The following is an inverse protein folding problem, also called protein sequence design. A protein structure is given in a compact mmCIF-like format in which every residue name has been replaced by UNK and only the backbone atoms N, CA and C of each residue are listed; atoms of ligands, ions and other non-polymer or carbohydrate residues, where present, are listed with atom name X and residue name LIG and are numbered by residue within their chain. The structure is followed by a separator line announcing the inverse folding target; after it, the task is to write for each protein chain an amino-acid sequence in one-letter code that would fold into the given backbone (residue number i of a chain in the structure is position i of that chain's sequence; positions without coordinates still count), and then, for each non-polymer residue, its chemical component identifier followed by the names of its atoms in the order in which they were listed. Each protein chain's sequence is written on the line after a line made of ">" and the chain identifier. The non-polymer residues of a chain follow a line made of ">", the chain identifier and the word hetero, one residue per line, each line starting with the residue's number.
data_IF_999952302870
#
_entry.id   IF_999952302870
#
_cell.length_a   1.000
_cell.length_b   1.000
_cell.length_c   1.000
_cell.angle_alpha   90.00
_cell.angle_beta   90.00
_cell.angle_gamma   90.00
#
_symmetry.space_group_name_H-M   'P 1'
#
loop_
_entity.id
_entity.type
_entity.pdbx_description
1 polymer ?
#
# COMPACT_ATOMS: atom_id res chain seq x y z
N UNK A 1 30.83 -39.76 -72.52
CA UNK A 1 32.28 -38.75 -72.63
C UNK A 1 31.49 -37.76 -71.09
N UNK A 2 32.37 -37.69 -70.11
CA UNK A 2 32.56 -36.80 -69.23
C UNK A 2 31.28 -36.82 -68.70
N UNK A 3 32.10 -36.91 -67.26
CA UNK A 3 31.61 -36.87 -65.78
C UNK A 3 31.55 -35.25 -65.15
N UNK A 4 30.20 -35.41 -64.21
CA UNK A 4 30.85 -34.48 -63.58
C UNK A 4 30.44 -34.50 -61.92
N UNK A 5 30.60 -34.93 -60.94
CA UNK A 5 30.39 -34.64 -59.36
C UNK A 5 29.98 -33.22 -59.02
N UNK A 6 29.13 -33.72 -57.94
CA UNK A 6 28.97 -32.54 -57.83
C UNK A 6 28.28 -32.68 -56.57
N UNK A 7 29.42 -32.02 -55.70
CA UNK A 7 29.47 -31.82 -54.57
C UNK A 7 28.88 -31.50 -53.58
N UNK A 8 27.84 -31.96 -52.49
CA UNK A 8 27.10 -31.60 -51.59
C UNK A 8 27.56 -30.96 -50.80
N UNK A 9 27.31 -29.37 -50.67
CA UNK A 9 27.48 -28.41 -49.91
C UNK A 9 26.71 -28.89 -48.60
N UNK A 10 26.52 -29.51 -47.51
CA UNK A 10 26.45 -28.99 -46.48
C UNK A 10 26.32 -27.41 -45.55
N UNK A 11 25.51 -26.63 -46.25
CA UNK A 11 25.06 -25.43 -45.87
C UNK A 11 24.63 -26.21 -43.80
N UNK A 12 25.22 -25.57 -43.44
CA UNK A 12 24.86 -25.84 -41.95
C UNK A 12 23.55 -24.51 -41.85
N UNK A 13 22.55 -24.01 -41.38
CA UNK A 13 21.65 -23.14 -41.05
C UNK A 13 21.91 -22.91 -40.06
N UNK A 14 22.73 -21.58 -39.70
CA UNK A 14 23.28 -21.09 -38.60
C UNK A 14 21.69 -19.94 -38.69
N UNK A 15 21.01 -20.99 -37.70
CA UNK A 15 19.63 -19.84 -37.40
C UNK A 15 20.07 -18.60 -36.54
N UNK A 16 20.06 -17.27 -37.69
CA UNK A 16 20.37 -15.92 -36.86
C UNK A 16 19.00 -16.31 -35.75
N UNK A 17 19.19 -16.10 -34.41
CA UNK A 17 18.50 -16.03 -33.65
C UNK A 17 17.99 -14.48 -33.77
N UNK A 18 16.45 -14.70 -34.26
CA UNK A 18 15.30 -13.31 -34.26
C UNK A 18 15.38 -12.91 -32.77
N UNK A 19 15.34 -11.64 -32.38
CA UNK A 19 15.67 -11.15 -31.56
C UNK A 19 13.85 -11.20 -30.90
N UNK A 20 13.96 -12.29 -29.83
CA UNK A 20 12.97 -12.43 -29.26
C UNK A 20 12.14 -11.45 -28.65
N UNK A 21 11.45 -11.00 -29.20
CA UNK A 21 10.48 -9.91 -27.90
C UNK A 21 10.32 -10.30 -26.74
N UNK A 22 11.02 -11.13 -25.87
CA UNK A 22 11.26 -11.41 -24.44
C UNK A 22 11.29 -10.01 -24.00
N UNK A 23 11.14 -10.10 -22.60
CA UNK A 23 10.50 -8.85 -21.28
C UNK A 23 11.48 -9.44 -20.22
N UNK A 24 12.20 -9.28 -20.07
CA UNK A 24 13.52 -9.65 -19.08
C UNK A 24 13.45 -8.56 -17.87
N UNK A 25 13.35 -8.82 -16.50
CA UNK A 25 13.54 -8.55 -15.67
C UNK A 25 13.87 -9.15 -14.07
N UNK A 26 15.17 -8.22 -13.53
CA UNK A 26 15.55 -8.38 -12.66
C UNK A 26 14.75 -8.06 -11.17
N UNK A 27 14.52 -9.43 -10.61
CA UNK A 27 13.55 -9.23 -8.79
C UNK A 27 14.68 -8.55 -8.05
N UNK A 28 14.89 -8.11 -7.06
CA UNK A 28 15.40 -7.83 -6.30
C UNK A 28 15.22 -8.67 -4.69
N UNK A 29 16.02 -8.89 -3.41
CA UNK A 29 15.26 -9.17 -2.01
C UNK A 29 15.14 -7.84 -1.91
N UNK A 30 13.67 -8.07 -0.80
CA UNK A 30 12.67 -7.11 -0.20
C UNK A 30 13.22 -6.31 0.83
N UNK A 31 14.48 -7.63 1.76
CA UNK A 31 15.28 -7.19 2.79
C UNK A 31 17.01 -6.40 3.03
N UNK A 32 16.70 -5.94 3.67
CA UNK A 32 18.22 -5.10 3.38
C UNK A 32 19.51 -6.16 3.72
N UNK A 33 20.34 -6.26 3.12
CA UNK A 33 21.49 -7.06 2.75
C UNK A 33 22.50 -6.85 3.43
N UNK A 34 23.38 -7.60 4.24
CA UNK A 34 24.70 -7.26 4.94
C UNK A 34 25.65 -6.74 3.71
N UNK A 35 26.51 -6.49 4.12
CA UNK A 35 27.86 -5.77 3.52
C UNK A 35 28.71 -7.06 3.30
N UNK A 36 29.18 -7.85 2.40
CA UNK A 36 29.86 -8.98 2.07
C UNK A 36 28.83 -10.03 2.39
N UNK A 37 27.36 -9.97 2.27
CA UNK A 37 26.67 -10.85 2.48
C UNK A 37 26.54 -11.25 0.89
N UNK A 38 25.67 -12.54 1.10
CA UNK A 38 25.28 -13.00 0.17
C UNK A 38 23.64 -12.57 -0.73
N UNK A 39 23.85 -12.10 -1.84
CA UNK A 39 22.16 -11.77 -2.68
C UNK A 39 21.80 -12.90 -3.14
N UNK A 40 20.48 -13.00 -2.84
CA UNK A 40 19.31 -13.93 -4.26
C UNK A 40 18.61 -12.76 -5.31
N UNK A 41 19.07 -12.86 -6.26
CA UNK A 41 18.18 -12.20 -7.37
C UNK A 41 17.26 -13.45 -8.19
N UNK A 42 16.17 -12.53 -8.82
CA UNK A 42 15.49 -13.64 -9.24
C UNK A 42 15.23 -12.99 -11.23
N UNK A 43 15.78 -13.52 -12.01
CA UNK A 43 15.66 -13.32 -13.79
C UNK A 43 14.30 -14.05 -13.73
N UNK A 44 13.63 -12.92 -14.02
CA UNK A 44 12.02 -13.08 -14.79
C UNK A 44 11.95 -13.10 -16.17
N UNK A 45 11.77 -13.80 -16.75
CA UNK A 45 11.45 -13.74 -18.91
C UNK A 45 10.36 -14.35 -19.01
N UNK A 46 9.76 -13.17 -19.51
CA UNK A 46 8.33 -13.26 -20.21
C UNK A 46 8.18 -13.54 -21.70
N UNK A 47 7.54 -14.20 -21.74
CA UNK A 47 7.15 -14.46 -23.28
C UNK A 47 6.23 -13.78 -23.51
N UNK A 48 5.60 -12.55 -24.12
CA UNK A 48 4.63 -12.06 -24.43
C UNK A 48 4.08 -12.46 -26.29
N UNK A 49 4.56 -13.51 -26.71
CA UNK A 49 4.26 -13.52 -27.95
C UNK A 49 3.06 -15.15 -27.55
N UNK A 50 2.87 -15.31 -28.97
CA UNK A 50 1.55 -16.67 -28.70
C UNK A 50 1.55 -17.41 -29.11
N UNK A 51 3.43 -17.59 -29.15
CA UNK A 51 4.09 -18.87 -29.51
C UNK A 51 5.13 -19.27 -28.54
N UNK A 52 5.19 -20.81 -28.05
CA UNK A 52 6.10 -21.33 -27.12
C UNK A 52 7.77 -21.26 -27.35
N UNK A 53 8.27 -20.24 -26.48
CA UNK A 53 9.71 -19.84 -26.45
C UNK A 53 10.47 -20.72 -25.57
N UNK A 54 12.02 -21.15 -26.26
CA UNK A 54 13.03 -21.98 -25.16
C UNK A 54 13.93 -20.38 -25.05
N UNK A 55 14.40 -20.26 -23.85
CA UNK A 55 15.27 -19.33 -23.59
C UNK A 55 16.74 -20.14 -23.03
N UNK A 56 17.79 -19.41 -23.82
CA UNK A 56 18.81 -20.35 -22.75
C UNK A 56 18.97 -19.31 -21.78
N UNK A 57 19.29 -19.91 -20.40
CA UNK A 57 19.74 -19.28 -19.08
C UNK A 57 21.15 -19.40 -19.27
N UNK A 58 22.43 -18.56 -19.15
CA UNK A 58 23.62 -18.39 -19.02
C UNK A 58 23.53 -18.89 -17.21
N UNK A 59 24.53 -19.70 -17.08
CA UNK A 59 24.96 -20.14 -15.62
C UNK A 59 25.68 -18.71 -15.20
N UNK A 60 26.34 -17.86 -15.56
CA UNK A 60 26.64 -16.68 -15.18
C UNK A 60 26.14 -15.44 -15.78
N UNK A 61 25.75 -14.58 -14.86
CA UNK A 61 25.85 -13.11 -15.48
C UNK A 61 26.99 -11.86 -14.97
N UNK A 62 27.36 -11.38 -16.18
CA UNK A 62 27.37 -9.99 -15.51
C UNK A 62 26.69 -8.57 -15.07
N UNK A 63 27.38 -8.21 -13.76
CA UNK A 63 26.40 -7.02 -13.41
C UNK A 63 27.22 -5.71 -13.03
N UNK A 64 26.62 -4.97 -12.74
CA UNK A 64 27.18 -3.76 -11.74
C UNK A 64 26.58 -3.25 -10.68
N UNK A 65 27.42 -3.47 -9.67
CA UNK A 65 26.34 -2.67 -8.71
C UNK A 65 26.38 -1.25 -8.24
N UNK A 66 26.05 -0.85 -7.98
CA UNK A 66 26.27 1.08 -8.41
C UNK A 66 25.41 2.22 -7.23
N UNK A 67 26.51 2.72 -6.87
CA UNK A 67 26.12 4.14 -6.29
C UNK A 67 26.13 4.97 -6.74
N UNK A 68 25.79 6.60 -6.25
CA UNK A 68 26.05 7.87 -6.71
C UNK A 68 27.53 7.94 -6.57
N UNK A 69 28.50 7.30 -5.56
CA UNK A 69 29.96 7.63 -6.46
C UNK A 69 31.32 6.42 -6.48
N UNK A 70 30.65 5.50 -6.23
CA UNK A 70 31.16 4.30 -6.84
C UNK A 70 30.30 2.82 -7.37
N UNK A 71 31.23 2.48 -8.04
CA UNK A 71 30.55 1.07 -9.18
C UNK A 71 31.51 -0.06 -8.91
N UNK A 72 30.72 -1.14 -8.50
CA UNK A 72 31.46 -2.49 -8.50
C UNK A 72 30.75 -3.27 -9.54
N UNK A 73 31.81 -3.89 -9.95
CA UNK A 73 31.33 -5.23 -10.96
C UNK A 73 31.27 -6.73 -10.13
N UNK A 74 30.16 -6.95 -10.63
CA UNK A 74 29.62 -8.20 -9.95
C UNK A 74 29.45 -9.61 -10.64
N UNK A 75 29.76 -10.71 -10.58
CA UNK A 75 29.13 -11.46 -11.18
C UNK A 75 28.23 -12.39 -10.36
N UNK A 76 27.07 -12.69 -11.39
CA UNK A 76 25.89 -13.39 -10.56
C UNK A 76 25.75 -14.80 -11.01
N UNK A 77 25.67 -15.75 -10.17
CA UNK A 77 25.96 -17.06 -10.54
C UNK A 77 24.31 -17.56 -10.20
N UNK A 78 24.59 -18.51 -11.37
CA UNK A 78 23.15 -19.34 -11.31
C UNK A 78 22.88 -20.86 -10.61
N UNK A 79 22.03 -21.54 -10.23
CA UNK A 79 21.91 -22.64 -9.55
C UNK A 79 21.83 -23.64 -10.85
N UNK A 80 21.82 -23.50 -11.67
CA UNK A 80 21.17 -24.19 -13.05
C UNK A 80 21.19 -23.59 -14.10
N UNK A 81 21.88 -23.68 -15.26
CA UNK A 81 22.10 -23.05 -16.55
C UNK A 81 21.07 -24.19 -17.73
N UNK A 82 20.77 -23.97 -18.68
CA UNK A 82 20.07 -24.08 -20.02
C UNK A 82 18.84 -23.46 -20.15
N UNK A 83 17.86 -24.23 -21.26
CA UNK A 83 16.93 -24.05 -21.68
C UNK A 83 15.52 -23.72 -20.81
N UNK A 84 15.13 -22.85 -20.98
CA UNK A 84 13.78 -22.70 -20.35
C UNK A 84 12.79 -22.77 -21.51
N UNK A 85 11.78 -23.83 -21.49
CA UNK A 85 10.60 -23.26 -21.52
C UNK A 85 9.51 -22.39 -21.59
N UNK A 86 9.05 -21.65 -21.81
CA UNK A 86 8.37 -20.47 -21.96
C UNK A 86 7.08 -20.44 -22.48
N UNK A 87 5.79 -20.91 -22.34
CA UNK A 87 5.02 -21.80 -22.63
C UNK A 87 4.29 -19.88 -23.71
N UNK A 88 3.18 -19.95 -24.64
CA UNK A 88 2.86 -18.22 -24.85
C UNK A 88 2.05 -17.33 -23.87
N UNK A 89 2.71 -16.23 -23.96
CA UNK A 89 2.02 -15.77 -22.80
C UNK A 89 2.28 -15.78 -21.03
N UNK A 90 3.56 -16.65 -21.19
CA UNK A 90 3.65 -17.04 -20.03
C UNK A 90 5.32 -16.46 -19.51
N UNK A 91 5.34 -17.08 -18.73
CA UNK A 91 6.75 -16.68 -17.98
C UNK A 91 7.89 -17.41 -17.14
N UNK A 92 9.08 -17.79 -17.05
CA UNK A 92 10.16 -18.05 -16.23
C UNK A 92 10.75 -17.34 -15.71
N UNK A 93 11.33 -18.25 -14.26
CA UNK A 93 12.06 -17.23 -13.60
C UNK A 93 13.67 -18.63 -13.50
N UNK A 94 14.93 -17.63 -13.10
CA UNK A 94 15.81 -17.93 -12.76
C UNK A 94 16.73 -17.19 -11.60
N UNK A 95 17.13 -18.10 -10.28
CA UNK A 95 17.56 -17.59 -9.35
C UNK A 95 18.99 -17.35 -9.91
N UNK A 96 19.55 -16.68 -9.26
CA UNK A 96 21.06 -15.88 -8.99
C UNK A 96 21.75 -15.54 -7.92
N UNK A 97 22.47 -15.72 -7.53
CA UNK A 97 23.17 -15.58 -6.05
C UNK A 97 24.78 -14.76 -6.79
N UNK A 98 24.98 -13.58 -5.48
CA UNK A 98 26.35 -12.29 -5.84
C UNK A 98 26.75 -12.50 -4.60
N UNK A 99 27.92 -12.06 -4.63
CA UNK A 99 27.99 -11.13 -3.26
C UNK A 99 27.82 -10.08 -3.01
N UNK A 100 27.88 -9.39 -2.52
CA UNK A 100 27.77 -7.65 -2.26
C UNK A 100 29.35 -7.34 -1.59
N UNK A 101 30.08 -5.81 -2.35
CA UNK A 101 31.13 -5.67 -2.02
C UNK A 101 31.20 -5.28 -0.37
N UNK A 102 32.26 -5.60 0.55
CA UNK A 102 32.15 -5.32 1.58
C UNK A 102 31.88 -4.10 2.42
N UNK A 103 32.45 -2.90 1.22
CA UNK A 103 32.62 -1.82 1.23
C UNK A 103 31.35 -0.77 0.91
N UNK A 104 30.42 -1.74 -0.22
CA UNK A 104 29.03 -1.49 -0.35
C UNK A 104 28.12 -1.03 0.79
N UNK A 105 27.26 0.43 0.90
CA UNK A 105 26.14 0.76 1.69
C UNK A 105 25.21 1.36 1.07
N UNK A 106 24.28 1.71 1.66
CA UNK A 106 22.91 1.91 1.36
C UNK A 106 22.11 1.26 0.02
N UNK A 107 21.40 2.78 -0.44
CA UNK A 107 20.71 1.75 -1.70
C UNK A 107 21.41 2.13 -2.92
N UNK A 108 21.84 0.65 -3.25
CA UNK A 108 22.47 0.41 -4.47
C UNK A 108 21.71 -0.22 -5.43
N UNK A 109 22.33 0.29 -6.93
CA UNK A 109 21.16 -0.33 -8.14
C UNK A 109 22.20 -1.44 -8.40
N UNK A 110 21.40 -2.40 -8.70
CA UNK A 110 22.22 -3.77 -9.97
C UNK A 110 21.32 -3.80 -11.33
N UNK A 111 22.72 -3.04 -12.14
CA UNK A 111 22.46 -3.19 -13.62
C UNK A 111 23.05 -4.89 -14.18
N UNK A 112 22.66 -5.19 -15.34
CA UNK A 112 22.98 -6.09 -16.15
C UNK A 112 23.65 -5.83 -17.38
N UNK A 113 24.98 -6.37 -17.93
CA UNK A 113 25.45 -6.23 -18.94
C UNK A 113 24.32 -6.81 -19.72
N UNK A 114 24.46 -7.94 -19.75
CA UNK A 114 23.37 -8.90 -21.07
C UNK A 114 22.74 -9.48 -20.50
N UNK A 115 21.48 -10.56 -20.24
CA UNK A 115 20.70 -9.25 -20.96
C UNK A 115 20.16 -8.06 -20.27
N UNK A 116 19.25 -7.09 -20.97
CA UNK A 116 19.62 -5.70 -20.48
C UNK A 116 17.68 -6.02 -19.75
N UNK A 117 17.98 -5.34 -18.80
CA UNK A 117 17.41 -5.69 -18.15
C UNK A 117 16.74 -4.27 -17.26
N UNK A 118 15.40 -4.15 -16.73
CA UNK A 118 14.91 -3.32 -15.63
C UNK A 118 16.24 -3.27 -14.66
N UNK A 119 16.61 -1.74 -13.96
CA UNK A 119 17.50 -1.71 -13.03
C UNK A 119 17.00 -2.49 -11.34
N UNK A 120 17.76 -3.31 -10.87
CA UNK A 120 17.34 -3.50 -9.66
C UNK A 120 17.76 -2.64 -8.50
N UNK A 121 17.36 -2.95 -7.04
CA UNK A 121 17.96 -1.46 -6.11
C UNK A 121 18.16 -2.70 -5.26
N UNK A 122 19.17 -2.55 -4.84
CA UNK A 122 18.94 -4.14 -3.30
C UNK A 122 19.35 -2.96 -2.30
N UNK A 123 18.92 -2.60 -0.87
CA UNK A 123 19.22 -2.19 -0.20
C UNK A 123 20.66 -2.43 1.14
N UNK A 124 21.30 -2.03 0.85
CA UNK A 124 22.62 -2.92 2.10
C UNK A 124 22.76 -2.38 3.35
N UNK A 125 22.52 -2.64 3.79
CA UNK A 125 22.60 -2.46 5.51
C UNK A 125 23.49 -1.16 6.04
N UNK A 126 23.41 -0.05 6.57
CA UNK A 126 24.64 0.85 6.85
C UNK A 126 25.09 0.24 7.82
N UNK A 127 26.43 0.71 8.06
CA UNK A 127 26.93 0.27 9.34
C UNK A 127 26.26 1.08 10.53
N UNK A 128 26.38 0.66 11.50
CA UNK A 128 25.65 0.73 12.67
C UNK A 128 26.40 2.07 13.54
N UNK A 129 25.58 3.27 13.32
CA UNK A 129 26.32 4.72 13.81
C UNK A 129 25.58 4.35 15.31
N UNK A 130 26.40 4.15 16.15
CA UNK A 130 25.84 4.48 17.95
C UNK A 130 24.84 5.52 18.26
N UNK A 131 25.24 6.84 17.02
CA UNK A 131 24.43 7.79 17.36
C UNK A 131 23.48 8.14 16.63
N UNK A 132 22.89 7.71 15.74
CA UNK A 132 21.95 7.61 15.05
C UNK A 132 20.85 7.19 15.09
N UNK A 133 19.39 7.22 15.24
CA UNK A 133 18.29 6.75 15.74
C UNK A 133 17.64 6.41 14.31
N UNK A 134 17.14 5.24 14.52
CA UNK A 134 16.74 4.39 13.14
C UNK A 134 16.39 5.29 12.30
N UNK A 135 16.25 5.56 11.08
CA UNK A 135 15.05 6.40 10.34
C UNK A 135 14.37 5.17 9.15
N UNK A 136 13.07 5.38 9.86
CA UNK A 136 11.69 4.88 9.05
C UNK A 136 11.92 4.88 7.95
N UNK A 137 12.46 4.48 6.97
CA UNK A 137 11.62 4.47 5.44
C UNK A 137 10.28 3.43 5.46
N UNK A 138 9.15 4.07 5.40
CA UNK A 138 8.23 3.26 4.76
C UNK A 138 8.60 2.29 3.44
N UNK A 139 8.72 1.08 3.85
CA UNK A 139 8.38 0.25 2.42
C UNK A 139 7.25 0.81 2.13
N UNK A 140 7.16 0.57 0.25
CA UNK A 140 6.11 0.66 -0.52
C UNK A 140 5.10 -0.71 -0.04
N UNK A 141 3.85 -0.57 -0.14
CA UNK A 141 3.67 -1.98 -0.33
C UNK A 141 3.63 -1.99 -1.41
N UNK A 142 4.19 -2.63 -2.62
CA UNK A 142 4.45 -2.89 -3.69
C UNK A 142 3.42 -4.75 -3.39
N UNK A 143 2.08 -4.59 -3.95
CA UNK A 143 1.15 -5.38 -3.87
C UNK A 143 1.06 -5.83 -5.73
N UNK A 144 1.94 -6.16 -6.28
CA UNK A 144 2.62 -6.97 -7.68
C UNK A 144 1.47 -7.61 -7.59
N UNK A 145 0.53 -8.09 -8.27
CA UNK A 145 -0.71 -9.48 -8.51
C UNK A 145 0.36 -10.08 -9.24
N UNK A 146 0.38 -10.85 -9.18
CA UNK A 146 1.53 -12.29 -10.16
C UNK A 146 0.26 -12.31 -11.72
N UNK A 147 0.91 -12.06 -12.38
CA UNK A 147 0.43 -11.96 -13.80
C UNK A 147 0.11 -10.89 -14.37
N UNK A 148 0.24 -9.73 -14.53
CA UNK A 148 0.29 -8.01 -14.73
C UNK A 148 1.89 -8.15 -15.84
N UNK A 149 1.52 -7.18 -17.10
CA UNK A 149 2.53 -6.78 -17.73
C UNK A 149 3.36 -6.09 -16.75
N UNK A 150 4.97 -6.17 -16.95
CA UNK A 150 5.79 -5.32 -16.32
C UNK A 150 5.67 -4.10 -16.17
N UNK A 151 5.22 -2.82 -15.25
CA UNK A 151 4.51 -2.16 -15.44
C UNK A 151 5.88 -1.37 -15.64
N UNK A 152 5.67 0.15 -16.71
CA UNK A 152 6.67 0.96 -16.64
C UNK A 152 7.52 1.80 -15.82
N UNK A 153 9.02 2.18 -15.23
CA UNK A 153 9.28 2.66 -14.18
C UNK A 153 8.36 3.79 -14.13
N UNK A 154 7.37 4.71 -14.60
CA UNK A 154 6.58 5.52 -14.05
C UNK A 154 5.36 5.21 -13.80
N UNK A 155 4.84 4.04 -14.12
CA UNK A 155 3.67 3.10 -13.38
C UNK A 155 3.78 2.66 -12.26
N UNK A 156 5.46 2.24 -11.93
CA UNK A 156 5.84 1.78 -10.33
C UNK A 156 5.51 2.91 -9.91
N UNK A 157 6.48 3.69 -10.21
CA UNK A 157 6.96 5.00 -9.42
C UNK A 157 5.41 5.84 -8.51
N UNK A 158 4.82 5.78 -9.71
CA UNK A 158 3.06 6.20 -9.46
C UNK A 158 2.24 5.07 -8.92
N UNK A 159 2.47 4.39 -8.80
CA UNK A 159 1.67 3.45 -7.89
C UNK A 159 2.43 2.99 -6.38
N UNK A 160 3.58 3.11 -6.44
CA UNK A 160 3.94 2.99 -4.92
C UNK A 160 3.95 4.20 -4.41
N UNK A 161 3.58 5.13 -4.74
CA UNK A 161 2.81 6.13 -4.08
C UNK A 161 1.41 6.54 -3.42
N UNK A 162 0.67 5.63 -3.77
CA UNK A 162 -0.77 5.67 -3.88
C UNK A 162 -0.73 4.05 -2.03
N UNK A 163 -1.61 4.62 -1.06
CA UNK A 163 -2.00 4.22 -0.05
C UNK A 163 -3.62 4.20 0.29
N UNK A 164 -3.80 3.46 1.11
CA UNK A 164 -5.36 3.48 1.32
C UNK A 164 -5.30 5.09 2.52
N UNK A 165 -6.18 5.68 2.28
CA UNK A 165 -6.64 6.96 3.34
C UNK A 165 -7.63 6.81 4.50
N UNK A 166 -9.05 6.63 3.57
CA UNK A 166 -9.88 6.54 4.82
C UNK A 166 -10.71 5.32 4.70
N UNK A 167 -11.41 4.30 5.32
CA UNK A 167 -12.11 3.54 4.83
C UNK A 167 -12.65 3.30 3.74
N UNK A 168 -12.79 1.92 2.75
CA UNK A 168 -12.63 1.37 1.93
C UNK A 168 -14.18 0.54 2.07
N UNK A 169 -15.59 0.76 2.18
CA UNK A 169 -16.56 -0.48 2.34
C UNK A 169 -17.42 -0.31 1.32
N UNK A 170 -18.30 -1.39 1.07
CA UNK A 170 -19.72 -1.28 0.72
C UNK A 170 -20.61 -2.10 1.70
N UNK A 171 -21.70 -1.37 2.26
CA UNK A 171 -22.65 -2.06 2.90
C UNK A 171 -23.96 -1.80 2.71
N UNK A 172 -25.31 -2.31 3.03
CA UNK A 172 -26.63 -2.29 2.99
C UNK A 172 -27.31 -2.22 4.51
N UNK A 173 -28.96 -1.75 4.19
CA UNK A 173 -29.42 -1.89 5.04
C UNK A 173 -30.93 -1.82 4.77
N UNK A 174 -31.95 -1.65 5.36
CA UNK A 174 -33.17 -1.81 4.81
C UNK A 174 -33.94 -0.06 4.66
N UNK A 175 -33.26 0.93 5.67
CA UNK A 175 -34.14 1.93 5.70
C UNK A 175 -33.20 2.74 4.01
N UNK A 176 -34.44 3.38 3.97
CA UNK A 176 -33.66 4.38 2.58
C UNK A 176 -32.48 5.37 3.02
N UNK A 177 -31.29 5.73 2.30
CA UNK A 177 -31.39 5.18 0.83
C UNK A 177 -30.52 3.90 1.99
N UNK A 178 -31.01 2.74 1.02
CA UNK A 178 -30.18 1.58 2.08
C UNK A 178 -29.01 1.30 1.65
N UNK A 179 -28.04 1.10 0.33
CA UNK A 179 -26.71 1.35 0.33
C UNK A 179 -25.74 2.35 0.42
N UNK A 180 -24.33 2.17 1.09
CA UNK A 180 -23.70 3.45 1.32
C UNK A 180 -22.10 2.82 1.13
N UNK A 181 -21.48 3.50 0.69
CA UNK A 181 -20.04 2.74 -0.12
C UNK A 181 -19.32 4.69 0.21
N UNK A 182 -17.83 4.07 0.24
CA UNK A 182 -17.31 4.58 0.50
C UNK A 182 -15.52 4.13 -0.34
N UNK A 183 -14.86 5.32 -0.97
CA UNK A 183 -13.74 4.90 -2.00
C UNK A 183 -12.55 5.88 -1.22
N UNK A 184 -11.33 5.54 -0.97
CA UNK A 184 -10.38 6.71 -0.50
C UNK A 184 -9.12 6.28 -0.30
N UNK A 185 -8.29 7.28 -1.14
CA UNK A 185 -6.91 6.81 -1.28
C UNK A 185 -6.25 8.15 -1.27
N UNK A 186 -5.09 8.23 -0.61
CA UNK A 186 -3.61 9.44 -0.78
C UNK A 186 -2.81 8.79 -1.89
N UNK A 187 -2.23 10.26 -2.14
CA UNK A 187 -1.07 9.82 -3.46
C UNK A 187 0.44 11.17 -2.82
N UNK A 188 0.74 10.18 -1.88
CA UNK A 188 2.59 10.69 -1.61
C UNK A 188 2.83 11.64 -3.07
N UNK A 189 2.66 13.30 -2.67
CA UNK A 189 3.68 13.91 -3.40
C UNK A 189 5.12 13.95 -3.82
N UNK A 190 5.72 13.81 -2.59
CA UNK A 190 7.44 13.85 -2.59
C UNK A 190 7.59 12.46 -2.51
N UNK A 191 8.59 11.46 -3.26
CA UNK A 191 9.12 10.19 -3.68
C UNK A 191 10.59 10.57 -2.79
N UNK A 192 10.68 9.21 -2.08
CA UNK A 192 12.19 9.35 -1.54
C UNK A 192 13.10 9.46 -2.31
N UNK A 193 13.49 10.04 -3.52
CA UNK A 193 14.23 10.70 -4.29
C UNK A 193 14.51 11.83 -4.44
N UNK A 194 13.02 12.18 -4.02
CA UNK A 194 13.24 14.16 -4.46
C UNK A 194 13.79 14.75 -3.45
N UNK A 195 15.52 15.56 -4.36
CA UNK A 195 16.09 16.66 -3.79
C UNK A 195 15.53 16.99 -2.50
N UNK A 196 14.08 17.58 -2.71
CA UNK A 196 13.91 19.02 -2.04
C UNK A 196 13.64 17.99 -0.90
N UNK A 197 13.21 17.05 -0.66
CA UNK A 197 13.06 15.81 0.52
C UNK A 197 14.56 15.84 1.29
N UNK A 198 15.14 15.89 0.67
CA UNK A 198 16.48 16.02 1.78
C UNK A 198 17.14 17.18 2.30
N UNK A 199 16.79 18.37 1.59
CA UNK A 199 16.27 19.63 2.21
C UNK A 199 15.34 19.94 3.43
N UNK A 200 14.35 19.14 2.92
CA UNK A 200 12.93 19.80 3.66
C UNK A 200 12.41 18.16 4.01
N UNK A 201 12.70 17.48 4.79
CA UNK A 201 12.27 15.79 5.44
C UNK A 201 10.87 16.18 5.62
N UNK A 202 10.64 17.05 5.96
CA UNK A 202 8.84 17.48 6.45
C UNK A 202 8.22 17.18 5.42
N UNK A 203 8.63 17.66 4.16
CA UNK A 203 7.75 17.68 2.80
C UNK A 203 7.48 15.63 2.25
N UNK A 204 8.35 15.29 2.70
CA UNK A 204 7.88 13.84 2.54
C UNK A 204 6.66 13.64 3.32
N UNK A 205 5.94 13.97 4.05
CA UNK A 205 5.23 13.63 4.60
C UNK A 205 3.66 14.37 4.25
N UNK A 206 3.95 15.06 2.70
CA UNK A 206 2.99 15.95 2.17
C UNK A 206 2.10 15.23 1.35
N UNK A 207 0.82 14.96 1.25
CA UNK A 207 -0.26 14.03 0.74
C UNK A 207 -0.68 14.63 -0.02
N UNK A 208 -1.77 14.21 -1.57
CA UNK A 208 -3.06 14.90 -1.46
C UNK A 208 -4.10 13.22 -1.54
N UNK A 209 -5.07 13.56 -0.89
CA UNK A 209 -5.93 12.58 -0.71
C UNK A 209 -7.61 12.86 -1.27
N UNK A 210 -8.09 11.46 -1.63
CA UNK A 210 -9.09 12.01 -1.81
C UNK A 210 -10.17 10.81 -1.45
N UNK A 211 -11.13 11.36 -0.82
CA UNK A 211 -12.37 10.20 -0.58
C UNK A 211 -13.92 10.36 -1.03
N UNK A 212 -14.51 9.43 -1.75
CA UNK A 212 -16.19 9.61 -2.09
C UNK A 212 -16.82 8.91 -1.49
N UNK A 213 -17.83 9.51 -1.18
CA UNK A 213 -18.88 8.58 0.19
C UNK A 213 -19.82 9.02 -0.43
N UNK A 214 -20.92 7.56 -0.96
CA UNK A 214 -22.42 7.64 -1.73
C UNK A 214 -23.35 7.00 -1.06
N UNK A 215 -24.22 7.78 -0.95
CA UNK A 215 -25.66 6.96 -0.23
C UNK A 215 -26.33 6.62 -1.98
N UNK A 216 -26.82 5.48 -1.82
CA UNK A 216 -27.23 4.61 -2.68
C UNK A 216 -28.72 3.94 -2.67
N UNK A 217 -29.72 5.01 -3.18
CA UNK A 217 -31.15 4.82 -3.30
C UNK A 217 -31.65 3.30 -3.84
N UNK A 218 -30.68 1.97 -3.76
CA UNK A 218 -30.48 0.97 -4.55
C UNK A 218 -32.31 0.17 -4.84
N UNK A 219 -33.24 0.76 -4.08
CA UNK A 219 -34.31 -0.03 -4.03
C UNK A 219 -35.46 1.11 -4.61
N UNK A 220 -35.22 2.16 -4.56
CA UNK A 220 -36.32 3.47 -5.36
C UNK A 220 -36.21 2.75 -7.01
N UNK A 221 -37.19 3.68 -7.54
CA UNK A 221 -37.14 3.28 -8.73
C UNK A 221 -36.14 3.84 -9.69
N UNK A 222 -35.61 3.32 -10.85
CA UNK A 222 -34.51 3.46 -11.49
C UNK A 222 -33.17 3.59 -10.58
N UNK A 223 -33.05 3.16 -9.31
CA UNK A 223 -31.71 3.17 -8.04
C UNK A 223 -31.17 4.25 -8.09
N UNK A 224 -31.35 5.39 -8.03
CA UNK A 224 -30.79 7.17 -8.09
C UNK A 224 -29.54 6.80 -6.50
N UNK A 225 -28.52 7.56 -7.03
CA UNK A 225 -27.84 8.25 -5.54
C UNK A 225 -28.27 9.08 -5.00
N UNK A 226 -28.96 8.80 -4.22
CA UNK A 226 -29.56 10.02 -3.22
C UNK A 226 -28.26 11.28 -3.08
N UNK A 227 -27.20 10.86 -1.90
CA UNK A 227 -26.37 12.25 -2.15
C UNK A 227 -24.43 11.44 -2.55
N UNK A 228 -24.09 12.07 -2.84
CA UNK A 228 -22.66 11.50 -3.43
C UNK A 228 -21.86 12.83 -2.26
N UNK A 229 -20.77 12.79 -1.51
CA UNK A 229 -19.75 13.58 -1.10
C UNK A 229 -18.33 13.04 -1.57
N UNK A 230 -17.86 14.22 -2.33
CA UNK A 230 -16.52 14.33 -2.95
C UNK A 230 -15.43 14.99 -2.21
N UNK A 231 -14.81 14.42 -1.45
CA UNK A 231 -13.90 15.14 -0.99
C UNK A 231 -11.86 15.10 -1.36
N UNK A 232 -11.78 16.22 -1.85
CA UNK A 232 -10.41 16.23 -1.94
C UNK A 232 -9.52 17.10 -1.17
N UNK A 233 -8.64 16.56 -0.29
CA UNK A 233 -7.45 17.24 0.19
C UNK A 233 -5.82 17.27 -0.28
N UNK A 234 -5.29 18.45 0.51
CA UNK A 234 -4.38 18.04 0.40
C UNK A 234 -4.15 18.41 2.20
N UNK A 235 -2.68 17.46 2.51
CA UNK A 235 -3.16 17.05 3.82
C UNK A 235 -1.14 16.96 4.15
N UNK A 236 -1.02 17.19 5.17
CA UNK A 236 0.22 16.31 6.19
C UNK A 236 0.05 15.55 7.12
N UNK A 237 1.08 14.48 6.95
CA UNK A 237 1.38 13.55 7.87
C UNK A 237 2.37 13.40 8.82
N UNK A 238 2.44 13.36 9.75
CA UNK A 238 3.40 13.07 10.58
C UNK A 238 3.27 11.63 11.41
N UNK A 239 4.33 10.88 11.59
CA UNK A 239 3.78 9.46 12.01
C UNK A 239 5.45 9.41 12.65
N UNK A 240 5.11 9.08 14.07
CA UNK A 240 5.81 8.61 14.93
C UNK A 240 6.57 7.12 14.95
N UNK A 241 7.45 6.89 15.18
CA UNK A 241 7.70 5.37 15.11
C UNK A 241 8.10 4.97 16.86
N UNK A 242 6.58 3.80 16.96
CA UNK A 242 6.65 3.21 18.26
C UNK A 242 6.78 1.74 18.16
N UNK A 243 7.47 1.39 18.75
CA UNK A 243 7.52 -0.17 19.17
C UNK A 243 6.40 -0.94 19.40
N UNK A 244 5.76 -1.66 18.44
CA UNK A 244 4.28 -2.16 18.84
C UNK A 244 4.41 -3.16 19.98
N UNK A 245 5.11 -4.01 20.60
CA UNK A 245 5.63 -4.47 21.37
C UNK A 245 5.77 -3.85 23.10
N UNK A 246 5.92 -2.52 22.53
CA UNK A 246 6.15 -1.75 24.20
C UNK A 246 4.91 -2.06 25.04
N UNK A 247 5.00 -2.38 26.35
CA UNK A 247 4.24 -2.49 27.46
C UNK A 247 3.54 -0.94 27.78
N UNK A 248 2.16 -1.38 28.20
CA UNK A 248 1.06 -0.26 28.08
C UNK A 248 1.68 1.23 27.87
N UNK A 249 0.39 2.00 28.53
CA UNK A 249 0.51 3.60 28.79
C UNK A 249 0.42 3.94 27.81
N UNK A 250 0.30 5.68 27.29
CA UNK A 250 0.13 6.91 26.38
C UNK A 250 1.12 6.85 25.42
N UNK A 251 0.52 6.64 24.02
CA UNK A 251 1.70 6.53 23.14
C UNK A 251 1.16 7.91 21.89
N UNK A 252 2.30 8.75 21.85
CA UNK A 252 1.80 9.63 20.39
C UNK A 252 1.93 8.96 19.46
N UNK A 253 1.00 9.04 18.40
CA UNK A 253 1.54 7.73 17.08
C UNK A 253 1.82 9.04 15.73
N UNK A 254 1.51 10.40 16.46
CA UNK A 254 1.67 11.47 15.04
C UNK A 254 0.67 12.25 15.07
N UNK A 255 0.01 12.90 13.82
CA UNK A 255 -0.76 14.17 13.69
C UNK A 255 -0.54 14.05 11.99
N UNK A 256 -2.40 14.89 11.43
CA UNK A 256 -2.43 14.94 10.39
C UNK A 256 -3.08 15.67 10.34
N UNK A 257 -2.96 17.16 9.78
CA UNK A 257 -3.25 18.49 8.88
C UNK A 257 -3.37 18.26 8.08
N UNK A 258 -4.24 19.45 7.76
CA UNK A 258 -4.95 19.79 6.06
C UNK A 258 -6.13 20.97 5.55
N UNK A 259 -5.96 21.14 4.09
CA UNK A 259 -7.59 21.50 3.61
C UNK A 259 -8.51 20.77 3.26
N UNK A 260 -9.25 20.62 3.30
CA UNK A 260 -10.47 19.61 2.58
C UNK A 260 -11.19 20.19 1.85
N UNK A 261 -11.97 19.99 0.73
CA UNK A 261 -13.02 20.10 0.20
C UNK A 261 -14.14 19.12 0.12
N UNK A 262 -15.22 19.92 0.58
CA UNK A 262 -16.28 18.51 0.70
C UNK A 262 -17.30 18.96 -0.25
N UNK A 263 -17.82 18.44 -1.34
CA UNK A 263 -19.24 19.11 -2.03
C UNK A 263 -19.95 17.28 -2.92
N UNK A 264 -21.00 17.87 -2.89
CA UNK A 264 -22.32 16.79 -3.46
C UNK A 264 -21.75 16.80 -4.94
N UNK A 265 -21.41 17.62 -5.74
CA UNK A 265 -21.29 17.71 -7.32
C UNK A 265 -22.45 18.29 -7.76
N UNK A 266 -23.77 18.83 -6.97
CA UNK A 266 -24.83 19.00 -7.65
C UNK A 266 -24.91 20.54 -7.97
N UNK A 267 -25.94 21.17 -8.40
CA UNK A 267 -26.24 22.16 -8.93
C UNK A 267 -27.40 23.26 -8.06
N UNK A 268 -27.56 24.68 -8.44
CA UNK A 268 -29.07 25.15 -7.87
C UNK A 268 -29.61 24.94 -6.77
N UNK A 269 -30.49 24.99 -6.16
CA UNK A 269 -30.68 24.50 -4.61
C UNK A 269 -30.17 23.46 -3.79
N UNK A 270 -30.04 21.88 -4.52
CA UNK A 270 -29.49 21.05 -4.10
C UNK A 270 -28.10 21.21 -4.08
N UNK A 271 -27.63 22.42 -4.85
CA UNK A 271 -25.78 22.75 -4.22
C UNK A 271 -25.32 22.27 -2.80
N UNK A 272 -24.14 21.84 -1.96
CA UNK A 272 -23.83 21.51 -0.92
C UNK A 272 -22.04 21.40 -0.96
N UNK A 273 -21.50 22.37 -0.36
CA UNK A 273 -20.54 22.32 -0.07
C UNK A 273 -20.06 23.31 0.96
N UNK A 274 -18.60 22.70 1.30
CA UNK A 274 -18.05 23.44 2.27
C UNK A 274 -16.19 22.94 2.26
N UNK A 275 -15.43 23.95 2.61
CA UNK A 275 -14.41 24.06 2.50
C UNK A 275 -13.51 24.20 4.46
N UNK A 276 -12.56 22.86 5.02
CA UNK A 276 -12.37 23.44 5.98
C UNK A 276 -10.70 22.51 5.86
N UNK A 277 -10.01 23.42 7.09
CA UNK A 277 -8.54 23.33 7.88
C UNK A 277 -8.64 22.53 8.64
N UNK A 278 -7.97 21.72 8.96
CA UNK A 278 -8.37 20.63 10.30
C UNK A 278 -6.68 20.08 10.96
N UNK A 279 -6.67 19.73 11.97
CA UNK A 279 -5.96 19.00 12.70
C UNK A 279 -6.31 18.04 13.55
N UNK A 280 -5.50 16.81 13.52
CA UNK A 280 -6.16 15.32 13.95
C UNK A 280 -4.37 15.12 14.58
N UNK A 281 -4.43 14.64 15.85
CA UNK A 281 -3.19 14.28 16.45
C UNK A 281 -4.01 13.11 16.70
N UNK A 282 -3.32 11.91 16.89
CA UNK A 282 -3.29 10.63 17.14
C UNK A 282 -2.33 9.95 18.16
N UNK A 283 -3.59 9.50 19.24
CA UNK A 283 -3.01 9.25 20.15
C UNK A 283 -3.28 7.50 20.64
N UNK A 284 -2.47 6.34 21.21
CA UNK A 284 -2.67 5.21 21.63
C UNK A 284 -2.63 5.05 23.23
N UNK A 285 -3.38 3.95 23.45
CA UNK A 285 -3.14 3.21 24.76
C UNK A 285 -3.30 1.98 24.62
N UNK A 286 -2.37 1.26 25.38
CA UNK A 286 -2.23 -0.33 25.51
C UNK A 286 -0.64 -0.81 24.72
N UNK A 287 -1.13 -1.92 23.96
CA UNK A 287 -0.58 -2.86 23.48
C UNK A 287 -0.69 -2.66 21.88
N UNK A 288 -0.09 -1.93 20.90
CA UNK A 288 -0.50 -1.84 19.17
C UNK A 288 0.10 -3.63 18.60
N UNK A 289 0.59 -4.53 18.91
CA UNK A 289 0.25 -5.69 18.78
C UNK A 289 -0.76 -6.67 19.41
N UNK A 290 -1.58 -6.02 20.11
CA UNK A 290 -2.72 -6.76 21.12
C UNK A 290 -3.66 -5.86 20.90
N UNK A 291 -4.33 -5.74 21.86
CA UNK A 291 -5.76 -4.74 22.18
C UNK A 291 -5.41 -3.43 22.64
N UNK A 292 -6.17 -2.60 21.51
CA UNK A 292 -5.39 -0.87 21.90
C UNK A 292 -6.51 -0.25 22.07
N UNK A 293 -6.62 1.01 22.56
CA UNK A 293 -7.58 1.83 22.52
C UNK A 293 -6.87 3.10 21.68
N UNK A 294 -7.30 3.51 20.31
CA UNK A 294 -6.73 5.05 19.56
C UNK A 294 -7.65 6.20 19.94
N UNK A 295 -7.21 6.87 20.65
CA UNK A 295 -8.14 8.26 20.00
C UNK A 295 -7.50 9.31 19.48
N UNK A 296 -8.18 9.94 18.32
CA UNK A 296 -7.90 10.67 17.22
C UNK A 296 -8.97 12.16 17.19
N UNK A 297 -8.92 12.90 18.15
CA UNK A 297 -9.30 14.00 18.14
C UNK A 297 -8.87 14.64 16.28
N UNK A 298 -9.58 15.03 15.83
CA UNK A 298 -10.14 16.30 14.70
C UNK A 298 -10.84 17.25 14.71
N UNK A 299 -9.78 18.94 15.03
CA UNK A 299 -10.18 20.10 15.42
C UNK A 299 -10.36 20.63 13.86
N UNK A 300 -11.29 21.62 13.68
CA UNK A 300 -11.42 21.73 12.21
C UNK A 300 -12.17 22.92 12.60
N UNK A 301 -11.85 24.28 11.14
CA UNK A 301 -12.63 25.70 11.01
C UNK A 301 -12.86 25.87 9.51
N UNK A 302 -14.16 26.02 9.65
CA UNK A 302 -15.01 26.61 7.98
C UNK A 302 -13.84 27.40 7.76
N UNK A 303 -13.29 27.26 6.25
CA UNK A 303 -13.12 28.65 5.26
C UNK A 303 -13.58 28.55 4.01
N UNK A 304 -13.71 29.92 3.87
CA UNK A 304 -14.21 30.27 2.83
C UNK A 304 -16.23 30.00 2.24
N UNK A 305 -16.73 30.50 1.55
CA UNK A 305 -18.08 30.72 1.59
C UNK A 305 -18.80 29.53 2.22
N UNK A 306 -19.81 29.86 3.13
CA UNK A 306 -20.83 28.59 3.18
C UNK A 306 -22.66 28.96 2.67
N UNK A 307 -22.77 29.65 1.74
CA UNK A 307 -23.72 30.40 1.66
C UNK A 307 -24.57 28.99 0.90
N UNK A 308 -24.34 27.72 0.58
CA UNK A 308 -25.01 26.93 0.26
C UNK A 308 -25.53 26.06 1.34
N UNK A 309 -24.88 25.51 2.79
CA UNK A 309 -24.94 25.08 3.85
C UNK A 309 -24.77 25.99 5.04
N UNK A 310 -25.31 27.35 5.71
CA UNK A 310 -24.49 28.21 6.23
C UNK A 310 -24.87 27.99 8.00
N UNK A 311 -26.24 27.18 8.11
CA UNK A 311 -25.91 26.49 9.45
C UNK A 311 -25.27 25.13 9.74
N UNK A 312 -24.46 24.44 9.00
CA UNK A 312 -23.76 23.25 8.82
C UNK A 312 -23.23 23.14 9.88
N UNK A 313 -22.53 24.04 10.70
CA UNK A 313 -21.89 24.36 12.44
C UNK A 313 -22.43 23.56 13.27
N UNK A 314 -23.66 24.01 12.98
CA UNK A 314 -24.60 23.84 14.14
C UNK A 314 -25.04 22.03 14.18
N UNK A 315 -24.64 21.69 13.27
CA UNK A 315 -24.85 20.22 13.32
C UNK A 315 -24.06 19.26 13.64
N UNK A 316 -22.72 19.94 12.55
CA UNK A 316 -21.02 18.63 12.67
C UNK A 316 -20.08 19.45 13.15
N UNK A 317 -20.65 20.81 13.86
CA UNK A 317 -19.86 21.19 14.42
C UNK A 317 -18.29 21.91 14.17
N UNK A 318 -17.40 21.47 14.84
CA UNK A 318 -16.00 21.89 14.58
C UNK A 318 -14.90 21.12 14.91
N UNK A 319 -15.45 20.04 15.83
CA UNK A 319 -14.96 18.92 16.52
C UNK A 319 -15.43 17.72 16.16
N UNK A 320 -14.81 16.11 15.72
CA UNK A 320 -14.88 15.50 15.47
C UNK A 320 -13.94 14.33 16.51
N UNK A 321 -14.86 13.24 17.47
CA UNK A 321 -13.85 12.21 17.60
C UNK A 321 -13.92 11.17 17.21
N UNK A 322 -12.64 10.69 16.21
CA UNK A 322 -12.62 9.07 16.44
C UNK A 322 -12.13 8.30 17.51
N UNK A 323 -12.37 7.24 18.31
CA UNK A 323 -11.50 6.10 19.41
C UNK A 323 -12.13 5.06 18.58
N UNK A 324 -11.03 4.41 18.89
CA UNK A 324 -11.19 2.50 17.65
C UNK A 324 -10.49 2.01 19.00
N UNK A 325 -11.30 0.65 19.39
CA UNK A 325 -11.22 0.02 20.38
C UNK A 325 -10.99 -1.33 19.48
N UNK A 326 -9.60 -1.85 19.71
CA UNK A 326 -9.77 -3.50 18.76
C UNK A 326 -7.93 -4.19 18.93
N UNK A 327 -7.62 -4.58 18.04
CA UNK A 327 -6.97 -5.45 17.62
C UNK A 327 -6.50 -5.17 16.06
N UNK A 328 -5.33 -5.31 15.50
CA UNK A 328 -4.91 -5.10 14.01
C UNK A 328 -5.62 -6.12 13.38
N UNK A 329 -5.49 -7.73 13.97
CA UNK A 329 -5.51 -8.70 13.11
C UNK A 329 -6.72 -9.37 13.58
N UNK A 330 -7.53 -8.62 14.47
CA UNK A 330 -8.68 -8.95 14.88
C UNK A 330 -9.97 -8.08 14.36
N UNK A 331 -11.25 -8.49 15.77
CA UNK A 331 -12.12 -7.77 16.08
C UNK A 331 -12.08 -6.10 16.14
N UNK A 332 -12.51 -4.92 15.82
CA UNK A 332 -12.47 -3.69 16.05
C UNK A 332 -13.46 -2.59 16.21
N UNK A 333 -13.79 -1.90 16.81
CA UNK A 333 -15.18 -0.99 16.97
C UNK A 333 -14.18 0.30 17.12
N UNK A 334 -14.77 0.99 16.15
CA UNK A 334 -14.92 2.47 15.98
C UNK A 334 -16.05 3.70 16.00
N UNK A 335 -15.42 4.33 16.78
CA UNK A 335 -16.53 5.20 16.98
C UNK A 335 -16.75 6.58 16.69
N UNK A 336 -17.05 7.31 15.42
CA UNK A 336 -16.98 8.68 15.12
C UNK A 336 -18.07 9.29 15.62
N UNK A 337 -17.82 10.53 16.36
CA UNK A 337 -18.59 11.46 16.69
C UNK A 337 -18.30 12.97 16.58
N UNK A 338 -19.36 13.39 16.74
CA UNK A 338 -19.54 15.17 16.37
C UNK A 338 -20.57 15.84 17.15
N UNK A 339 -20.24 16.85 17.21
CA UNK A 339 -21.36 17.86 18.18
C UNK A 339 -21.09 18.83 17.33
N UNK A 340 -22.31 19.62 17.33
CA UNK A 340 -22.66 20.68 16.87
C UNK A 340 -22.64 21.91 17.99
N UNK A 341 -22.28 23.42 17.10
CA UNK A 341 -22.28 24.30 17.65
C UNK A 341 -22.86 24.65 18.73
N UNK A 342 -23.93 24.18 18.96
CA UNK A 342 -25.18 24.21 20.84
C UNK A 342 -25.07 23.21 21.34
N UNK A 343 -24.11 22.09 21.39
CA UNK A 343 -24.09 20.83 22.06
C UNK A 343 -25.42 19.93 21.96
N UNK A 344 -26.95 20.80 20.91
CA UNK A 344 -27.48 20.03 21.15
C UNK A 344 -27.98 19.03 19.78
N UNK A 345 -27.04 19.21 18.63
CA UNK A 345 -27.22 18.37 17.47
C UNK A 345 -25.69 17.73 17.60
N UNK A 346 -25.97 16.67 17.10
CA UNK A 346 -24.69 16.02 16.57
C UNK A 346 -24.81 14.58 15.99
N UNK A 347 -23.57 13.23 15.79
CA UNK A 347 -23.77 12.44 15.55
C UNK A 347 -22.96 11.11 15.65
N UNK A 348 -23.13 10.18 16.05
CA UNK A 348 -22.48 8.95 16.44
C UNK A 348 -22.66 8.01 15.47
N UNK A 349 -21.47 7.45 14.91
CA UNK A 349 -21.12 6.34 13.67
C UNK A 349 -20.56 5.33 14.40
N UNK A 350 -20.87 4.20 15.28
CA UNK A 350 -20.01 2.80 15.21
C UNK A 350 -20.24 1.85 14.00
N UNK A 351 -18.75 1.88 14.01
CA UNK A 351 -18.37 0.26 12.90
C UNK A 351 -17.63 -0.64 13.54
N UNK A 352 -18.25 -1.71 13.55
CA UNK A 352 -17.91 -2.62 14.34
C UNK A 352 -17.64 -3.99 13.07
N UNK A 353 -15.68 -4.29 13.27
CA UNK A 353 -15.32 -5.01 12.42
C UNK A 353 -14.96 -6.16 12.49
N UNK A 354 -15.12 -7.19 11.97
CA UNK A 354 -14.24 -8.40 11.92
C UNK A 354 -13.17 -9.24 10.58
N UNK A 355 -12.18 -9.56 10.87
CA UNK A 355 -11.30 -10.10 9.69
C UNK A 355 -12.46 -11.32 9.06
N UNK A 356 -11.65 -11.25 8.29
CA UNK A 356 -12.73 -12.50 7.23
C UNK A 356 -11.12 -13.04 6.02
N UNK A 357 -11.07 -13.94 6.21
CA UNK A 357 -9.88 -14.73 5.25
C UNK A 357 -11.01 -15.59 4.33
N UNK A 358 -11.28 -15.47 3.08
CA UNK A 358 -11.55 -16.66 2.40
C UNK A 358 -10.78 -17.32 0.60
N UNK A 359 -9.66 -18.38 1.71
CA UNK A 359 -8.22 -18.78 1.50
C UNK A 359 -8.91 -19.70 0.59
N UNK A 360 -9.97 -20.51 0.39
CA UNK A 360 -9.82 -21.71 -0.61
C UNK A 360 -10.84 -20.98 -1.86
N UNK A 361 -10.94 -20.01 -1.86
CA UNK A 361 -11.87 -19.68 -3.70
C UNK A 361 -11.14 -18.41 -3.90
N UNK A 362 -10.91 -17.02 -3.28
CA UNK A 362 -10.31 -16.44 -3.86
C UNK A 362 -8.98 -15.45 -3.29
N UNK A 363 -8.24 -16.10 -2.39
CA UNK A 363 -6.97 -15.72 -1.75
C UNK A 363 -7.37 -13.89 -1.15
N UNK A 364 -8.38 -13.51 -0.48
CA UNK A 364 -8.99 -12.62 -0.36
C UNK A 364 -9.02 -12.32 1.14
N UNK A 365 -8.36 -11.61 1.96
CA UNK A 365 -8.72 -10.76 2.66
C UNK A 365 -9.59 -9.62 3.24
N UNK A 366 -10.73 -9.42 3.84
CA UNK A 366 -11.37 -8.68 3.68
C UNK A 366 -12.05 -8.37 5.55
N UNK A 367 -13.19 -7.73 5.55
CA UNK A 367 -13.64 -7.23 6.68
C UNK A 367 -15.23 -7.39 6.83
N UNK A 368 -15.62 -7.84 7.62
CA UNK A 368 -17.31 -7.56 7.84
C UNK A 368 -17.58 -6.62 8.53
N UNK A 369 -18.17 -5.52 8.30
CA UNK A 369 -18.80 -4.08 8.62
C UNK A 369 -20.16 -4.28 9.54
N UNK A 370 -20.54 -3.79 10.04
CA UNK A 370 -21.47 -3.70 10.48
C UNK A 370 -21.40 -2.21 11.03
N UNK A 371 -22.25 -1.25 10.33
CA UNK A 371 -22.58 0.14 10.49
C UNK A 371 -23.70 1.01 11.19
N UNK A 372 -23.85 1.20 12.61
CA UNK A 372 -24.90 2.10 13.01
C UNK A 372 -24.46 3.92 12.91
N UNK A 373 -25.45 4.25 12.13
CA UNK A 373 -25.39 5.48 12.23
C UNK A 373 -26.34 6.36 12.99
N UNK A 374 -26.20 7.37 14.08
CA UNK A 374 -27.44 8.05 14.59
C UNK A 374 -27.46 9.48 14.78
N UNK A 375 -27.90 10.61 14.40
CA UNK A 375 -27.94 12.10 13.99
C UNK A 375 -27.81 12.46 12.76
N UNK A 376 -27.28 13.54 12.91
CA UNK A 376 -27.30 14.51 11.46
C UNK A 376 -25.87 14.61 10.61
N UNK A 377 -25.97 15.27 9.34
CA UNK A 377 -25.13 15.15 8.39
C UNK A 377 -24.10 13.58 7.91
N UNK A 378 -24.99 12.54 7.94
CA UNK A 378 -24.30 11.86 7.09
C UNK A 378 -24.68 11.76 5.27
N UNK A 379 -25.74 12.60 5.52
CA UNK A 379 -25.76 13.49 4.07
C UNK A 379 -25.03 14.91 4.00
N UNK A 380 -24.87 15.49 3.14
CA UNK A 380 -24.58 16.97 2.31
C UNK A 380 -25.30 17.35 2.20
N UNK A 381 -26.06 16.67 1.37
CA UNK A 381 -27.65 17.31 1.24
C UNK A 381 -28.45 17.36 2.01
N UNK A 382 -28.87 16.44 3.03
CA UNK A 382 -29.74 17.04 4.03
C UNK A 382 -29.13 16.55 5.00
N UNK A 383 -27.80 17.44 5.48
CA UNK A 383 -26.88 17.85 6.67
C UNK A 383 -27.73 18.18 8.03
N UNK A 384 -28.73 18.77 7.75
CA UNK A 384 -29.82 19.33 8.82
C UNK A 384 -31.31 18.40 9.03
N UNK A 385 -31.13 17.12 8.63
CA UNK A 385 -32.13 16.35 8.67
C UNK A 385 -31.57 14.98 9.67
N UNK A 386 -32.07 14.40 11.04
CA UNK A 386 -31.54 13.34 12.13
C UNK A 386 -32.18 12.12 10.80
N UNK A 387 -31.21 11.03 10.94
CA UNK A 387 -31.11 9.83 10.29
C UNK A 387 -30.90 9.06 11.29
N UNK A 388 -31.38 7.90 11.73
CA UNK A 388 -31.17 6.73 12.05
C UNK A 388 -31.20 5.28 11.32
N UNK A 389 -29.78 4.88 11.29
CA UNK A 389 -29.82 3.64 9.92
C UNK A 389 -28.55 2.53 10.43
N UNK A 390 -29.08 1.33 10.41
CA UNK A 390 -27.87 0.02 11.04
C UNK A 390 -27.91 -0.19 9.13
N UNK A 391 -26.57 -0.28 8.64
CA UNK A 391 -25.85 -1.41 7.57
C UNK A 391 -25.03 -2.48 7.62
N UNK A 392 -24.82 -3.36 6.83
CA UNK A 392 -24.22 -3.94 7.20
C UNK A 392 -23.63 -4.79 6.05
N UNK A 393 -22.06 -5.06 5.71
CA UNK A 393 -21.01 -5.67 4.62
C UNK A 393 -20.03 -5.71 4.76
N UNK A 394 -18.97 -5.22 3.60
CA UNK A 394 -17.99 -5.25 3.30
C UNK A 394 -16.57 -4.38 3.31
N UNK A 395 -15.62 -4.50 3.89
CA UNK A 395 -14.74 -3.33 4.03
C UNK A 395 -13.38 -3.89 4.16
N UNK A 396 -13.11 -3.08 2.96
CA UNK A 396 -11.26 -3.68 2.02
C UNK A 396 -10.55 -2.99 3.08
N UNK A 397 -10.88 -1.98 3.54
CA UNK A 397 -9.46 -1.07 4.49
C UNK A 397 -10.37 -0.48 5.79
N UNK A 398 -10.29 -0.99 6.62
CA UNK A 398 -10.62 -0.18 8.15
C UNK A 398 -9.75 0.97 8.33
N UNK A 399 -9.84 1.39 9.77
CA UNK A 399 -9.31 2.82 9.50
C UNK A 399 -7.93 2.28 10.01
N UNK A 400 -7.19 3.46 9.13
CA UNK A 400 -5.69 3.59 8.65
C UNK A 400 -4.73 3.46 10.15
N UNK A 401 -5.04 4.12 11.30
CA UNK A 401 -4.89 4.22 12.64
C UNK A 401 -3.47 3.06 12.82
N UNK A 402 -4.68 1.70 12.87
CA UNK A 402 -3.78 0.82 13.22
C UNK A 402 -2.79 0.76 12.44
N UNK A 403 -1.53 0.40 13.23
CA UNK A 403 -0.31 0.12 13.01
C UNK A 403 -0.34 -0.39 12.05
N UNK A 404 1.18 -0.32 10.97
CA UNK A 404 1.39 -1.27 9.84
C UNK A 404 1.90 -2.75 10.53
N UNK A 405 0.92 -3.87 9.53
CA UNK A 405 1.52 -5.07 10.32
C UNK A 405 3.34 -5.13 10.60
N UNK A 406 3.25 -5.10 11.88
CA UNK A 406 4.79 -6.00 12.17
C UNK A 406 4.83 -6.85 11.58
N UNK A 407 5.83 -7.63 10.48
CA UNK A 407 5.99 -9.03 9.94
C UNK A 407 6.01 -9.70 11.15
N UNK A 408 5.55 -10.44 11.68
CA UNK A 408 6.35 -11.95 12.76
C UNK A 408 7.64 -12.54 12.68
N UNK A 409 7.96 -11.77 12.81
CA UNK A 409 10.18 -12.12 12.90
C UNK A 409 10.02 -14.21 13.39
N UNK A 410 9.72 -14.98 12.49
CA UNK A 410 9.31 -16.47 13.13
C UNK A 410 10.44 -16.68 14.81
N UNK A 411 9.76 -16.55 15.67
CA UNK A 411 10.60 -16.81 16.64
C UNK A 411 10.78 -18.51 16.38
N UNK A 412 11.43 -18.58 16.45
CA UNK A 412 12.68 -19.92 16.13
C UNK A 412 12.71 -20.74 17.36
N UNK A 413 11.36 -21.31 18.10
CA UNK A 413 11.47 -21.96 19.37
C UNK A 413 12.92 -22.88 19.33
N UNK A 414 14.24 -22.92 19.77
CA UNK A 414 15.32 -23.99 20.03
C UNK A 414 14.53 -25.38 20.55
N UNK A 415 15.00 -26.52 19.48
CA UNK A 415 14.82 -27.42 19.91
C UNK A 415 15.73 -27.94 21.24
N UNK A 416 14.91 -27.95 22.39
CA UNK A 416 15.13 -28.79 23.64
C UNK A 416 15.82 -30.38 23.17
N UNK A 417 17.26 -30.29 22.63
CA UNK A 417 17.93 -31.43 22.95
C UNK A 417 17.72 -32.44 23.96
N UNK A 418 17.05 -33.32 23.69
CA UNK A 418 17.03 -34.75 24.67
C UNK A 418 17.89 -35.18 24.79
N UNK A 419 19.01 -34.69 25.70
CA UNK A 419 19.91 -35.34 26.07
C UNK A 419 19.29 -36.91 27.22
N UNK A 420 19.82 -38.00 26.33
CA UNK A 420 19.50 -39.22 27.25
C UNK A 420 20.69 -39.69 27.95
N UNK A 421 20.55 -39.34 29.26
CA UNK A 421 21.42 -39.78 30.31
C UNK A 421 21.53 -41.70 30.14
N UNK A 422 22.37 -42.22 30.00
CA UNK A 422 23.00 -43.27 30.39
C UNK A 422 23.90 -43.50 31.75
N UNK A 423 23.02 -44.26 32.69
CA UNK A 423 23.45 -44.36 34.12
C UNK A 423 23.66 -45.68 34.15
N UNK A 424 25.21 -46.34 34.86
CA UNK A 424 25.27 -47.03 35.10
C UNK A 424 24.88 -46.91 36.34
#
# INVERSE_FOLDING_TARGET
>A
MKNFLGMVSLLGLVATAAAQNLVINLLAPVEAVAPGGEVRVDLVILNPTATEIIYETPLSLDGVLSSERHQWPVELRGQAGGGAQIAARGFSYRSFVFKVPADARGRLALDLKQPQTVRALIEVKAAADPGREPRIVSAPLSNVLPGQPAASAIQRSFAGRFSAHEPVYFIYGGDAPGAKFQFSFKYRLLGDQARIGDQMPALRGLYLGFTQRSLWDINAYSSPFYDTSYMPELMFESQQVVDPGTPGGFKFLGWQGGVRHESNGRDGPASRSLNIVYARPVFAFGRLDGWNLLVAPRAFAYIADLSNNPDIADYRGHLELLTILGRNDGPALALTSRLGRGMHKGSLQADLTFPVKFDKLFDFATYVLIQYWNGYGESLLSYNHRTETVRAGFSLVRSIFLAPESRRCGRIRPKRSSAAGFGS
#
